data_IF_923339767675
#
_entry.id   IF_923339767675
#
_cell.length_a   1.000
_cell.length_b   1.000
_cell.length_c   1.000
_cell.angle_alpha   90.00
_cell.angle_beta   90.00
_cell.angle_gamma   90.00
#
_symmetry.space_group_name_H-M   'P 1'
#
loop_
_entity.id
_entity.type
_entity.pdbx_description
1 polymer ?
#
# COMPACT_ATOMS: atom_id res chain seq x y z
N UNK A 1 14.75 6.05 -1.16
CA UNK A 1 14.63 4.98 -2.12
C UNK A 1 13.97 4.02 -0.88
N UNK A 2 14.41 3.71 0.05
CA UNK A 2 13.87 2.56 1.13
C UNK A 2 12.44 2.03 1.19
N UNK A 3 11.45 3.46 0.73
CA UNK A 3 10.24 3.32 1.01
C UNK A 3 9.74 3.54 -0.18
N UNK A 4 10.62 3.80 -1.31
CA UNK A 4 9.95 3.18 -2.64
C UNK A 4 9.91 1.88 -3.08
N UNK A 5 11.33 1.07 -2.40
CA UNK A 5 11.65 -0.24 -2.67
C UNK A 5 10.07 -0.94 -1.76
N UNK A 6 9.79 -0.67 -0.62
CA UNK A 6 8.71 -1.00 0.45
C UNK A 6 7.53 -1.34 -0.12
N UNK A 7 7.08 0.21 -1.31
CA UNK A 7 5.86 0.01 -1.54
C UNK A 7 5.96 -0.74 -2.72
N UNK A 8 6.85 -0.40 -3.70
CA UNK A 8 6.76 -1.86 -4.36
C UNK A 8 6.49 -3.40 -4.00
N UNK A 9 7.33 -3.46 -3.53
CA UNK A 9 7.10 -4.81 -2.73
C UNK A 9 5.93 -5.38 -2.35
N UNK A 10 4.64 -4.15 -1.62
CA UNK A 10 3.83 -4.26 -1.37
C UNK A 10 2.56 -4.51 -2.38
N UNK A 11 2.86 -3.58 -3.12
CA UNK A 11 1.84 -3.83 -4.19
C UNK A 11 1.91 -4.41 -5.15
N UNK A 12 3.19 -5.48 -5.42
CA UNK A 12 3.51 -6.48 -6.07
C UNK A 12 3.25 -7.87 -4.97
N UNK A 13 3.04 -7.81 -4.10
CA UNK A 13 2.91 -9.07 -3.23
C UNK A 13 0.84 -8.96 -2.81
N UNK A 14 0.76 -7.95 -2.85
CA UNK A 14 -0.68 -7.55 -3.19
C UNK A 14 -1.76 -8.23 -4.36
N UNK A 15 -1.10 -7.79 -5.68
CA UNK A 15 -1.48 -8.19 -6.75
C UNK A 15 -1.14 -9.39 -7.51
N UNK A 16 -0.39 -9.76 -6.88
CA UNK A 16 0.37 -11.38 -6.92
C UNK A 16 -0.74 -12.59 -7.87
N UNK A 17 -0.68 -12.93 -8.60
CA UNK A 17 -1.11 -14.15 -8.80
C UNK A 17 -3.00 -13.84 -9.23
N UNK A 18 -2.97 -12.32 -9.28
CA UNK A 18 -4.29 -11.73 -9.83
C UNK A 18 -3.86 -11.64 -11.41
N UNK A 19 -5.31 -11.79 -12.62
CA UNK A 19 -5.25 -12.06 -13.59
C UNK A 19 -5.27 -10.40 -13.85
N UNK A 20 -4.15 -9.97 -14.88
CA UNK A 20 -4.11 -8.56 -15.49
C UNK A 20 -2.92 -8.39 -14.29
N UNK A 21 -2.36 -8.78 -13.33
CA UNK A 21 -1.69 -8.16 -12.12
C UNK A 21 -0.23 -7.40 -12.84
N UNK A 22 -0.11 -6.10 -11.79
CA UNK A 22 0.83 -5.17 -12.67
C UNK A 22 2.40 -5.76 -12.18
N UNK A 23 3.70 -5.52 -12.53
CA UNK A 23 4.48 -5.55 -11.88
C UNK A 23 5.45 -4.35 -11.31
N UNK A 24 5.22 -3.54 -10.62
CA UNK A 24 6.39 -2.50 -10.03
C UNK A 24 7.53 -2.32 -9.79
N UNK A 25 8.47 -1.55 -10.19
CA UNK A 25 9.66 -1.35 -9.81
C UNK A 25 10.11 -0.44 -9.36
N UNK A 26 11.08 -0.31 -8.43
CA UNK A 26 11.11 1.24 -7.54
C UNK A 26 12.46 1.94 -8.56
N UNK A 27 12.33 2.77 -8.18
CA UNK A 27 13.38 3.62 -8.77
C UNK A 27 13.41 5.32 -8.02
N UNK A 28 14.38 5.86 -8.64
CA UNK A 28 15.61 7.03 -7.78
C UNK A 28 14.26 7.82 -6.88
N UNK A 29 13.12 8.37 -8.44
CA UNK A 29 12.50 9.76 -8.08
C UNK A 29 10.88 8.96 -7.95
N UNK A 30 10.46 7.86 -7.86
CA UNK A 30 8.79 6.77 -8.30
C UNK A 30 9.46 5.64 -8.18
N UNK A 31 8.45 5.17 -9.34
CA UNK A 31 8.03 3.73 -9.59
C UNK A 31 8.15 3.66 -11.18
N UNK A 32 8.30 2.58 -11.88
CA UNK A 32 7.95 1.65 -13.03
C UNK A 32 7.01 0.54 -12.84
N UNK A 33 5.35 1.23 -13.55
CA UNK A 33 4.41 -0.13 -13.48
C UNK A 33 4.38 -0.24 -14.77
N UNK A 34 4.80 -1.69 -15.10
CA UNK A 34 4.30 -2.67 -16.45
C UNK A 34 3.25 -3.32 -15.93
N UNK A 35 1.88 -2.92 -17.04
CA UNK A 35 0.42 -3.93 -16.96
C UNK A 35 0.89 -4.84 -17.75
N UNK A 36 0.09 -5.88 -17.71
CA UNK A 36 -0.30 -7.02 -18.47
C UNK A 36 -0.04 -6.83 -20.18
N UNK A 37 -0.30 -6.08 -20.63
CA UNK A 37 -0.13 -5.61 -22.17
C UNK A 37 1.77 -5.37 -22.59
N UNK A 38 2.59 -5.20 -21.44
CA UNK A 38 3.73 -4.61 -21.35
C UNK A 38 4.02 -3.39 -21.20
N UNK A 39 2.49 -2.34 -21.20
CA UNK A 39 2.86 -1.18 -21.48
C UNK A 39 3.48 -0.48 -20.37
N UNK A 40 4.52 0.15 -20.17
CA UNK A 40 5.37 0.49 -18.92
C UNK A 40 4.62 1.98 -18.63
N UNK A 41 4.43 2.16 -17.72
CA UNK A 41 4.35 4.00 -16.90
C UNK A 41 5.49 4.26 -16.03
N UNK A 42 5.51 5.28 -15.92
CA UNK A 42 6.37 5.69 -15.06
C UNK A 42 5.23 6.83 -14.02
N UNK A 43 5.67 6.05 -12.71
CA UNK A 43 4.54 6.95 -11.65
C UNK A 43 5.60 7.96 -11.06
N UNK A 44 5.22 8.93 -10.58
CA UNK A 44 5.87 9.90 -9.56
C UNK A 44 6.08 10.38 -8.36
N UNK A 45 4.26 9.80 -7.98
CA UNK A 45 3.48 9.65 -6.63
C UNK A 45 2.87 8.26 -6.61
N UNK A 46 2.54 7.87 -5.24
CA UNK A 46 2.39 6.94 -4.45
C UNK A 46 0.32 7.18 -5.50
N UNK A 47 -0.18 7.58 -5.29
CA UNK A 47 -1.46 8.45 -6.10
C UNK A 47 -1.55 7.41 -7.61
N UNK A 48 -0.58 7.94 -8.31
CA UNK A 48 -0.39 7.72 -9.77
C UNK A 48 -0.30 6.48 -9.85
N UNK A 49 0.73 6.15 -9.24
CA UNK A 49 0.94 4.52 -8.82
C UNK A 49 -0.54 3.39 -8.96
N UNK A 50 -1.16 4.29 -7.71
CA UNK A 50 -2.62 3.26 -7.57
C UNK A 50 -3.81 3.11 -8.62
N UNK A 51 -3.48 4.33 -8.99
CA UNK A 51 -4.47 5.01 -10.22
C UNK A 51 -4.20 3.97 -11.43
N UNK A 52 -2.65 4.11 -11.75
CA UNK A 52 -2.24 2.92 -13.02
C UNK A 52 -2.37 1.46 -12.48
N UNK A 53 -2.13 1.06 -10.96
CA UNK A 53 -2.93 0.09 -11.25
C UNK A 53 -3.97 -0.69 -10.76
N UNK A 54 -4.49 0.18 -10.15
CA UNK A 54 -6.46 -0.21 -10.94
C UNK A 54 -6.61 -0.13 -12.07
N UNK A 55 -6.19 0.53 -12.65
CA UNK A 55 -6.57 0.92 -14.39
C UNK A 55 -6.07 -0.20 -14.88
N UNK A 56 -5.32 -1.39 -14.42
CA UNK A 56 -4.82 -2.61 -14.78
C UNK A 56 -6.05 -3.83 -14.89
N UNK A 57 -6.85 -3.49 -13.69
CA UNK A 57 -8.16 -4.42 -13.16
C UNK A 57 -9.24 -3.86 -13.97
N UNK A 58 -9.97 -4.78 -14.87
CA UNK A 58 -11.09 -3.93 -16.15
C UNK A 58 -12.40 -4.90 -15.60
N UNK A 59 -11.70 -6.21 -14.29
CA UNK A 59 -12.82 -6.75 -13.88
C UNK A 59 -13.29 -6.58 -12.59
N UNK A 60 -14.68 -6.35 -12.12
CA UNK A 60 -15.04 -5.52 -10.90
C UNK A 60 -14.86 -6.79 -9.85
N UNK A 61 -15.27 -8.21 -10.16
CA UNK A 61 -14.74 -9.30 -9.50
C UNK A 61 -13.33 -9.40 -8.52
N UNK A 62 -12.25 -8.32 -9.72
CA UNK A 62 -10.85 -8.87 -9.28
C UNK A 62 -10.41 -7.46 -8.10
N UNK A 63 -11.49 -6.46 -8.26
CA UNK A 63 -11.06 -5.25 -7.57
C UNK A 63 -11.67 -5.64 -5.76
N UNK A 64 -12.15 -6.80 -5.91
CA UNK A 64 -13.41 -7.44 -4.47
C UNK A 64 -12.44 -8.29 -3.88
N UNK A 65 -11.79 -8.83 -4.71
CA UNK A 65 -10.33 -9.80 -4.33
C UNK A 65 -9.14 -9.03 -3.94
N UNK A 66 -9.18 -8.07 -4.51
CA UNK A 66 -7.55 -7.31 -4.73
C UNK A 66 -7.88 -6.50 -2.88
N UNK A 67 -9.06 -6.51 -2.55
CA UNK A 67 -9.64 -6.27 -1.43
C UNK A 67 -9.43 -7.07 -0.21
N UNK A 68 -10.11 -7.95 -0.66
CA UNK A 68 -9.52 -9.09 0.67
C UNK A 68 -8.29 -9.73 0.73
N UNK A 69 -7.20 -9.85 -0.35
CA UNK A 69 -5.91 -9.49 -0.29
C UNK A 69 -5.15 -8.47 0.48
N UNK A 70 -5.49 -7.09 0.53
CA UNK A 70 -4.98 -6.68 1.17
C UNK A 70 -5.66 -6.36 2.39
N UNK A 71 -7.00 -7.06 2.91
CA UNK A 71 -6.92 -6.45 4.14
C UNK A 71 -6.17 -7.88 4.70
N UNK A 72 -6.12 -9.16 4.16
CA UNK A 72 -5.73 -10.51 4.43
C UNK A 72 -3.95 -9.94 4.68
N UNK A 73 -3.10 -9.13 4.19
CA UNK A 73 -1.66 -8.81 4.15
C UNK A 73 -1.83 -7.69 5.37
N UNK A 74 -2.49 -6.88 5.47
CA UNK A 74 -2.60 -5.68 6.53
C UNK A 74 -2.81 -6.84 7.85
N UNK A 75 -3.73 -7.77 8.27
CA UNK A 75 -3.74 -8.46 9.03
C UNK A 75 -2.42 -9.55 9.78
N UNK A 76 -1.87 -9.86 8.57
CA UNK A 76 -0.44 -11.14 8.71
C UNK A 76 0.66 -10.22 9.78
N UNK A 77 0.37 -10.54 10.77
CA UNK A 77 1.77 -10.15 11.97
C UNK A 77 2.97 -9.64 11.59
N UNK A 78 3.70 -10.55 10.96
CA UNK A 78 4.84 -10.36 9.88
C UNK A 78 4.63 -8.95 9.11
N UNK A 79 3.58 -8.47 8.88
CA UNK A 79 2.98 -7.02 7.75
C UNK A 79 3.32 -6.20 9.01
N UNK A 80 2.93 -6.92 10.17
CA UNK A 80 2.44 -5.34 11.56
C UNK A 80 3.92 -5.05 11.66
N UNK A 81 4.07 -3.98 10.99
CA UNK A 81 5.25 -3.07 11.04
C UNK A 81 5.92 -2.31 9.78
N UNK A 82 5.56 -3.58 8.50
CA UNK A 82 5.89 -2.58 7.36
C UNK A 82 5.13 -1.09 7.39
N UNK A 83 6.19 -0.24 6.60
CA UNK A 83 6.04 1.38 7.11
C UNK A 83 4.89 2.13 6.16
N UNK A 84 3.90 0.77 5.78
CA UNK A 84 2.83 1.35 5.26
C UNK A 84 1.63 1.94 6.25
N UNK A 85 2.36 1.57 7.52
CA UNK A 85 1.31 2.58 9.08
C UNK A 85 2.72 3.87 9.11
N UNK A 86 3.83 3.36 8.45
CA UNK A 86 4.51 4.85 9.10
C UNK A 86 4.38 5.83 7.88
N UNK A 87 3.60 5.52 6.72
CA UNK A 87 4.14 6.37 5.48
C UNK A 87 2.21 7.21 5.85
N UNK A 88 1.40 7.00 6.88
CA UNK A 88 0.24 7.44 7.27
C UNK A 88 0.13 7.41 8.85
N UNK A 89 1.07 8.21 9.27
CA UNK A 89 1.34 8.13 10.75
C UNK A 89 0.10 7.43 11.56
N UNK A 90 0.38 6.59 12.70
CA UNK A 90 -0.35 6.39 13.99
C UNK A 90 -0.12 7.66 14.82
N UNK A 91 -0.95 8.22 15.00
CA UNK A 91 -0.82 8.92 16.84
C UNK A 91 -0.02 8.24 17.66
N UNK A 92 0.55 9.53 18.72
CA UNK A 92 1.48 8.57 19.99
C UNK A 92 0.50 8.24 20.98
N UNK A 93 1.14 7.23 21.49
CA UNK A 93 0.03 6.38 22.63
C UNK A 93 -0.17 6.98 24.01
N UNK A 94 0.62 8.36 23.93
CA UNK A 94 0.77 9.15 24.97
C UNK A 94 0.07 10.00 25.19
N UNK A 95 -0.63 10.04 23.70
CA UNK A 95 -1.78 11.57 23.97
C UNK A 95 -3.09 10.68 24.30
N UNK A 96 -3.75 9.73 24.37
CA UNK A 96 -4.95 8.70 24.59
C UNK A 96 -4.36 8.97 26.31
N UNK A 97 -3.45 9.17 27.22
CA UNK A 97 -3.80 9.22 28.71
C UNK A 97 -4.32 10.29 29.55
N UNK A 98 -4.21 11.63 28.96
CA UNK A 98 -3.99 12.98 29.89
C UNK A 98 -5.67 13.92 29.66
N UNK A 99 -6.47 13.10 30.23
CA UNK A 99 -7.76 12.93 30.45
C UNK A 99 -8.60 12.82 31.68
N UNK A 100 -8.51 12.20 32.76
CA UNK A 100 -8.66 11.73 33.87
C UNK A 100 -7.80 11.83 34.97
N UNK A 101 -7.23 13.34 35.32
CA UNK A 101 -6.98 13.38 36.81
C UNK A 101 -6.83 14.50 37.14
N UNK A 102 -8.21 15.75 37.19
CA UNK A 102 -8.21 16.91 37.91
C UNK A 102 -9.62 17.06 38.62
N UNK A 103 -9.76 16.34 39.67
CA UNK A 103 -10.34 16.51 40.62
C UNK A 103 -10.57 15.85 42.03
N UNK A 104 -9.76 16.00 42.64
CA UNK A 104 -9.94 16.05 44.15
C UNK A 104 -8.65 16.31 44.99
N UNK A 105 -8.37 17.74 45.02
CA UNK A 105 -8.17 17.88 47.14
C UNK A 105 -8.49 19.45 47.00
#
# INVERSE_FOLDING_TARGET
>A
MRQHLIVAATVNAVCTGLPGAPKVTALKDGWLMTGPSGVSRQCATLENLWSAVLGCFTDPTVLGRLLRRRKAYAADPANAGLPAIAAGMLPDPAAINTSKEILND
#
